data_IF_779289383462
#
_entry.id   IF_779289383462
#
_cell.length_a   1.000
_cell.length_b   1.000
_cell.length_c   1.000
_cell.angle_alpha   90.00
_cell.angle_beta   90.00
_cell.angle_gamma   90.00
#
_symmetry.space_group_name_H-M   'P 1'
#
loop_
_entity.id
_entity.type
_entity.pdbx_description
1 polymer ?
#
# COMPACT_ATOMS: atom_id res chain seq x y z
N UNK A 1 6.74 -12.49 21.48
CA UNK A 1 7.27 -11.71 20.89
C UNK A 1 7.67 -10.84 21.48
N UNK A 2 8.73 -10.06 21.33
CA UNK A 2 9.25 -8.96 21.99
C UNK A 2 8.25 -7.51 21.70
N UNK A 3 7.23 -7.45 23.09
CA UNK A 3 6.77 -6.32 23.14
C UNK A 3 7.48 -4.82 23.00
N UNK A 4 7.18 -4.13 22.31
CA UNK A 4 8.28 -3.06 21.78
C UNK A 4 7.10 -2.01 22.56
N UNK A 5 7.70 -0.76 23.36
CA UNK A 5 6.52 0.12 23.59
C UNK A 5 6.80 1.14 22.98
N UNK A 6 5.97 0.92 21.27
CA UNK A 6 5.63 2.01 20.62
C UNK A 6 5.42 3.20 20.66
N UNK A 7 5.87 4.52 20.79
CA UNK A 7 4.85 5.80 20.97
C UNK A 7 3.65 5.94 19.99
N UNK A 8 2.53 6.46 20.51
CA UNK A 8 1.49 6.56 20.12
C UNK A 8 1.43 7.16 18.83
N UNK A 9 1.97 8.03 18.35
CA UNK A 9 2.34 8.75 17.07
C UNK A 9 2.52 8.01 16.33
N UNK A 10 3.59 7.49 16.72
CA UNK A 10 3.87 6.60 15.39
C UNK A 10 3.18 5.11 15.54
N UNK A 11 2.79 5.18 16.27
CA UNK A 11 1.30 3.55 16.00
C UNK A 11 0.38 4.42 15.09
N UNK A 12 0.12 5.50 15.19
CA UNK A 12 -0.74 6.22 14.55
C UNK A 12 -0.77 6.30 12.91
N UNK A 13 0.70 7.23 12.82
CA UNK A 13 1.41 7.13 11.90
C UNK A 13 1.50 6.20 10.59
N UNK A 14 1.65 4.69 11.32
CA UNK A 14 1.55 3.22 10.92
C UNK A 14 0.14 2.83 10.75
N UNK A 15 -1.13 3.12 11.33
CA UNK A 15 -2.34 2.83 11.05
C UNK A 15 -2.71 3.73 10.17
N UNK A 16 -2.48 5.26 9.80
CA UNK A 16 -2.30 5.99 8.69
C UNK A 16 -2.11 5.40 7.25
N UNK A 17 -1.31 4.96 7.24
CA UNK A 17 0.09 4.21 6.59
C UNK A 17 -0.67 3.60 6.02
N UNK A 18 -1.46 2.32 6.83
CA UNK A 18 -2.07 1.13 6.55
C UNK A 18 -3.40 1.45 6.04
N UNK A 19 -4.57 2.24 6.43
CA UNK A 19 -5.47 2.43 6.13
C UNK A 19 -5.16 3.60 4.40
N UNK A 20 -4.17 4.20 4.24
CA UNK A 20 -4.15 4.96 2.91
C UNK A 20 -3.56 3.85 1.99
N UNK A 21 -2.96 2.81 2.56
CA UNK A 21 -2.69 1.90 1.56
C UNK A 21 -3.53 1.24 0.87
N UNK A 22 -4.37 0.83 1.61
CA UNK A 22 -5.88 0.07 1.57
C UNK A 22 -6.54 0.55 0.36
N UNK A 23 -6.86 1.99 1.12
CA UNK A 23 -7.80 2.98 0.15
C UNK A 23 -7.18 3.31 -1.84
N UNK A 24 -6.07 3.57 -1.44
CA UNK A 24 -4.69 3.23 -3.00
C UNK A 24 -5.51 2.29 -3.43
N UNK A 25 -5.15 0.80 -2.91
CA UNK A 25 -5.06 -0.29 -3.56
C UNK A 25 -6.79 -0.39 -4.16
N UNK A 26 -7.80 0.21 -2.93
CA UNK A 26 -9.35 -0.50 -3.24
C UNK A 26 -9.70 0.28 -4.61
N UNK A 27 -8.93 2.04 -4.63
CA UNK A 27 -9.19 3.14 -5.44
C UNK A 27 -8.65 2.46 -7.30
N UNK A 28 -7.46 1.67 -7.10
CA UNK A 28 -6.38 1.64 -8.12
C UNK A 28 -7.45 0.55 -8.66
N UNK A 29 -8.12 -0.34 -7.89
CA UNK A 29 -8.85 -1.62 -8.60
C UNK A 29 -10.10 -1.17 -9.48
N UNK A 30 -10.93 0.04 -8.80
CA UNK A 30 -11.81 0.64 -9.77
C UNK A 30 -11.55 1.46 -11.13
N UNK A 31 -10.27 1.38 -11.52
CA UNK A 31 -9.37 2.25 -12.33
C UNK A 31 -9.51 1.48 -13.40
N UNK A 32 -8.97 1.93 -15.07
CA UNK A 32 -9.21 0.86 -16.10
C UNK A 32 -7.28 0.36 -15.51
N UNK A 33 -7.42 -0.70 -16.64
CA UNK A 33 -5.93 -1.70 -16.09
C UNK A 33 -4.89 -0.91 -16.78
N UNK A 34 -4.85 0.63 -17.68
CA UNK A 34 -4.03 1.35 -18.13
C UNK A 34 -4.28 3.26 -17.29
N UNK A 35 -3.32 3.35 -17.24
CA UNK A 35 -3.54 4.96 -16.95
C UNK A 35 -3.04 5.79 -17.74
N UNK A 36 -2.50 5.42 -19.22
CA UNK A 36 -2.84 6.13 -20.58
C UNK A 36 -3.54 5.34 -21.07
N UNK A 37 -4.42 5.88 -22.54
CA UNK A 37 -4.89 4.98 -23.78
C UNK A 37 -4.34 3.93 -24.12
N UNK A 38 -4.59 3.04 -24.01
CA UNK A 38 -4.15 1.92 -24.02
C UNK A 38 -4.92 0.68 -25.42
N UNK A 39 -4.20 0.13 -26.43
CA UNK A 39 -5.70 -0.56 -27.18
C UNK A 39 -4.98 -1.43 -26.43
N UNK A 40 -6.36 -2.56 -26.46
CA UNK A 40 -7.00 -4.16 -25.70
C UNK A 40 -5.93 -5.15 -26.64
N UNK A 41 -5.52 -6.38 -25.91
CA UNK A 41 -5.02 -7.09 -26.55
C UNK A 41 -5.30 -8.48 -26.08
N UNK A 42 -5.33 -9.64 -26.76
CA UNK A 42 -5.38 -11.00 -26.65
C UNK A 42 -4.16 -11.80 -27.05
N UNK A 43 -3.26 -12.46 -25.92
CA UNK A 43 -2.22 -13.89 -25.97
C UNK A 43 -2.83 -14.66 -26.83
N UNK A 44 -2.18 -14.88 -27.34
CA UNK A 44 -2.25 -16.63 -27.67
C UNK A 44 -2.46 -17.58 -26.75
N UNK A 45 -2.97 -18.54 -27.39
CA UNK A 45 -3.37 -19.92 -26.64
C UNK A 45 -2.45 -20.51 -26.39
N UNK A 46 -2.36 -20.46 -24.81
CA UNK A 46 -1.34 -21.14 -23.86
C UNK A 46 -1.16 -22.38 -24.00
N UNK A 47 -0.33 -23.62 -24.31
CA UNK A 47 -0.36 -25.03 -24.77
C UNK A 47 -1.23 -25.41 -23.53
N UNK A 48 -1.62 -26.76 -23.51
CA UNK A 48 -2.62 -27.92 -23.02
C UNK A 48 -3.67 -26.97 -22.33
N UNK A 49 -4.03 -25.65 -22.52
CA UNK A 49 -4.80 -24.59 -21.89
C UNK A 49 -6.01 -24.36 -23.01
N UNK A 50 -7.63 -24.43 -23.03
CA UNK A 50 -8.19 -22.87 -23.34
C UNK A 50 -8.23 -22.20 -23.16
N UNK A 51 -7.44 -21.62 -21.87
CA UNK A 51 -7.79 -19.97 -21.66
C UNK A 51 -6.55 -19.23 -22.62
N UNK A 52 -7.18 -17.97 -22.50
CA UNK A 52 -6.93 -17.07 -23.41
C UNK A 52 -6.60 -15.99 -22.54
N UNK A 53 -5.75 -15.39 -22.26
CA UNK A 53 -5.31 -14.29 -21.01
C UNK A 53 -5.70 -12.70 -22.49
N UNK A 54 -6.01 -11.68 -22.02
CA UNK A 54 -6.45 -10.80 -22.17
C UNK A 54 -7.03 -9.07 -21.90
N UNK A 55 -6.46 -8.08 -22.75
CA UNK A 55 -7.51 -6.89 -21.99
C UNK A 55 -7.83 -6.17 -22.61
N UNK A 56 -9.28 -5.39 -22.54
CA UNK A 56 -9.88 -4.64 -23.55
C UNK A 56 -9.51 -3.17 -23.39
N UNK A 57 -9.97 -2.34 -24.63
CA UNK A 57 -9.08 -1.25 -24.87
C UNK A 57 -9.38 -0.72 -23.22
N UNK A 58 -8.17 0.05 -23.06
CA UNK A 58 -8.36 1.29 -21.70
C UNK A 58 -8.26 2.79 -22.66
N UNK A 59 -8.92 3.36 -21.72
CA UNK A 59 -9.08 4.95 -21.76
C UNK A 59 -7.97 5.98 -21.24
N UNK A 60 -7.63 5.15 -20.33
CA UNK A 60 -6.61 5.45 -19.88
C UNK A 60 -7.21 6.17 -18.39
N UNK A 61 -6.61 7.07 -17.47
CA UNK A 61 -7.57 7.60 -16.44
C UNK A 61 -7.64 8.74 -16.98
N UNK A 62 -9.14 9.56 -16.36
CA UNK A 62 -9.31 10.91 -16.29
C UNK A 62 -8.31 11.89 -15.27
N UNK A 63 -8.45 12.99 -15.74
CA UNK A 63 -7.53 13.94 -14.86
C UNK A 63 -7.83 14.09 -13.09
N UNK A 64 -8.91 13.84 -12.88
CA UNK A 64 -9.29 13.43 -11.72
C UNK A 64 -9.34 12.08 -11.02
N UNK A 65 -9.09 10.66 -12.00
CA UNK A 65 -8.49 9.60 -11.43
C UNK A 65 -7.07 9.72 -11.08
N UNK A 66 -6.33 10.51 -12.63
CA UNK A 66 -5.11 10.95 -11.79
C UNK A 66 -4.60 11.57 -10.91
N UNK A 67 -5.29 12.52 -10.40
CA UNK A 67 -5.07 13.31 -9.41
C UNK A 67 -5.43 13.01 -7.78
N UNK A 68 -6.35 11.88 -7.68
CA UNK A 68 -6.79 11.26 -6.82
C UNK A 68 -5.60 10.21 -6.72
N UNK A 69 -5.26 9.25 -7.50
CA UNK A 69 -3.97 9.02 -7.44
C UNK A 69 -2.39 9.25 -6.90
N UNK A 70 -2.12 10.36 -7.42
CA UNK A 70 -1.22 10.97 -7.07
C UNK A 70 -0.97 11.73 -6.01
N UNK A 71 -2.72 12.23 -5.24
CA UNK A 71 -3.12 12.83 -3.75
C UNK A 71 -2.84 11.43 -3.12
N UNK A 72 -3.48 9.99 -3.13
CA UNK A 72 -2.57 9.11 -2.28
C UNK A 72 -1.31 8.11 -2.22
N UNK A 73 -0.76 8.36 -3.41
CA UNK A 73 0.41 8.23 -3.70
C UNK A 73 1.34 9.25 -2.60
N UNK A 74 1.16 10.39 -2.92
CA UNK A 74 1.60 11.67 -1.97
C UNK A 74 1.52 11.09 -0.56
N UNK A 75 0.64 11.04 -0.47
CA UNK A 75 0.10 10.67 1.40
C UNK A 75 0.74 9.49 1.74
N UNK A 76 0.78 8.28 0.99
CA UNK A 76 1.36 6.91 1.34
C UNK A 76 3.13 7.13 1.22
N UNK A 77 3.85 8.13 0.77
CA UNK A 77 4.93 8.67 1.01
C UNK A 77 5.64 9.60 1.91
N UNK A 78 4.52 10.30 2.35
CA UNK A 78 4.38 11.35 3.40
C UNK A 78 4.33 10.41 4.68
N UNK A 79 3.35 9.23 4.71
CA UNK A 79 3.36 8.65 6.08
C UNK A 79 5.01 7.64 6.02
N UNK A 80 5.37 7.15 4.79
CA UNK A 80 6.36 6.24 4.70
C UNK A 80 7.07 6.79 5.83
N UNK A 81 7.64 8.39 5.19
CA UNK A 81 8.82 9.09 5.46
C UNK A 81 8.85 8.94 7.28
N UNK A 82 7.47 9.61 7.50
CA UNK A 82 7.45 9.79 9.19
C UNK A 82 7.68 8.89 9.88
N UNK A 83 7.26 7.28 9.24
CA UNK A 83 7.33 6.07 9.95
C UNK A 83 8.55 5.66 10.06
N UNK A 84 9.69 5.61 8.88
CA UNK A 84 10.77 5.43 8.79
C UNK A 84 11.48 6.29 9.50
N UNK A 85 11.53 7.72 9.70
CA UNK A 85 12.70 8.58 10.37
C UNK A 85 12.19 8.48 11.82
N UNK A 86 11.44 8.18 12.43
CA UNK A 86 10.56 8.41 13.44
C UNK A 86 12.01 8.31 14.61
N UNK A 87 11.97 9.14 15.68
CA UNK A 87 13.32 9.12 16.41
C UNK A 87 13.49 8.13 17.46
N UNK A 88 12.23 7.31 18.03
CA UNK A 88 12.23 5.80 18.54
C UNK A 88 12.95 4.70 17.46
N UNK A 89 13.38 5.03 16.85
CA UNK A 89 14.50 3.94 15.99
C UNK A 89 15.74 4.25 16.57
N UNK A 90 16.09 5.27 17.11
CA UNK A 90 17.23 6.03 17.83
C UNK A 90 17.68 5.35 19.06
N UNK A 91 16.45 4.79 19.68
CA UNK A 91 16.21 4.26 20.92
C UNK A 91 15.93 2.99 20.97
N UNK A 92 16.10 1.84 19.95
CA UNK A 92 16.34 0.48 19.60
C UNK A 92 17.49 0.34 19.15
N UNK A 93 18.02 -0.76 20.57
CA UNK A 93 19.64 -1.25 21.07
C UNK A 93 20.05 -2.15 19.54
N UNK A 94 18.97 -2.69 19.24
CA UNK A 94 18.98 -3.93 18.27
C UNK A 94 17.62 -4.49 18.01
N UNK A 95 17.87 -5.32 16.31
CA UNK A 95 16.47 -5.73 16.24
C UNK A 95 15.27 -4.61 15.68
N UNK A 96 16.05 -3.63 15.10
CA UNK A 96 14.97 -1.89 14.27
C UNK A 96 14.35 -3.11 13.10
N UNK A 97 14.88 -4.01 12.97
CA UNK A 97 13.76 -5.03 11.48
C UNK A 97 13.15 -5.26 12.44
N UNK A 98 13.39 -6.29 13.42
CA UNK A 98 11.86 -7.12 13.73
C UNK A 98 10.89 -5.93 14.60
N UNK A 99 11.73 -4.83 14.99
CA UNK A 99 10.74 -3.73 15.29
C UNK A 99 9.61 -3.32 14.45
N UNK A 100 10.24 -2.86 13.57
CA UNK A 100 9.59 -2.42 12.41
C UNK A 100 8.40 -3.48 11.83
N UNK A 101 8.85 -4.86 11.97
CA UNK A 101 8.23 -6.02 11.50
C UNK A 101 6.70 -5.73 12.52
N UNK A 102 7.32 -6.19 13.94
CA UNK A 102 6.30 -6.20 14.68
C UNK A 102 5.26 -4.55 14.76
N UNK A 103 5.75 -3.35 14.37
CA UNK A 103 4.83 -2.10 14.21
C UNK A 103 4.10 -2.21 13.18
N UNK A 104 3.76 -3.34 12.71
CA UNK A 104 2.79 -3.17 11.45
C UNK A 104 2.09 -4.02 11.74
N UNK A 105 2.07 -4.58 12.81
CA UNK A 105 0.66 -5.89 12.91
C UNK A 105 0.54 -4.92 14.75
N UNK A 106 1.00 -4.09 14.93
CA UNK A 106 0.04 -3.36 16.84
C UNK A 106 -1.12 -3.21 16.22
N UNK A 107 -2.10 -2.98 15.43
CA UNK A 107 -3.05 -3.00 15.21
C UNK A 107 -3.87 -3.73 15.14
N UNK A 108 -3.79 -5.22 15.10
CA UNK A 108 -4.18 -6.35 14.98
C UNK A 108 -4.41 -6.90 16.03
N UNK A 109 -3.54 -6.67 17.51
CA UNK A 109 -3.58 -7.14 18.85
C UNK A 109 -4.42 -6.79 19.21
N UNK A 110 -5.69 -7.38 19.67
CA UNK A 110 -7.22 -7.03 20.26
C UNK A 110 -6.38 -6.29 21.36
N UNK A 111 -7.37 -5.01 21.69
CA UNK A 111 -7.26 -4.55 23.02
C UNK A 111 -8.13 -5.64 24.16
N UNK A 112 -6.45 -6.36 24.91
CA UNK A 112 -7.29 -6.93 26.12
C UNK A 112 -8.64 -6.29 27.04
N UNK A 113 -9.53 -7.34 26.71
CA UNK A 113 -10.91 -6.98 27.05
C UNK A 113 -10.86 -6.89 28.81
#
# INVERSE_FOLDING_TARGET
>A
MPTYDFPQDLRDAQLALHETRARYEQYARTLPWSAEPMPGWESEKQPYTSFRSGKTDSPGYTDEQAAEIARLEARVLELGVIVSTHPFWSSVESGVVDARMALKHVHEQPAEA
#
